data_IF_388052840048
#
_entry.id   IF_388052840048
#
_cell.length_a   1.000
_cell.length_b   1.000
_cell.length_c   1.000
_cell.angle_alpha   90.00
_cell.angle_beta   90.00
_cell.angle_gamma   90.00
#
_symmetry.space_group_name_H-M   'P 1'
#
loop_
_entity.id
_entity.type
_entity.pdbx_description
1 polymer ?
#
# COMPACT_ATOMS: atom_id res chain seq x y z
N UNK A 1 31.88 -18.77 4.09
CA UNK A 1 30.92 -18.42 2.90
C UNK A 1 30.33 -17.05 2.99
N UNK A 2 30.77 -16.59 1.89
CA UNK A 2 30.16 -14.77 1.63
C UNK A 2 28.98 -15.15 1.21
N UNK A 3 28.03 -14.25 2.11
CA UNK A 3 26.57 -13.62 0.90
C UNK A 3 27.07 -12.85 0.36
N UNK A 4 26.85 -13.08 -0.90
CA UNK A 4 27.27 -11.94 -1.82
C UNK A 4 25.68 -11.27 -1.14
N UNK A 5 25.70 -10.33 -1.06
CA UNK A 5 24.71 -9.20 -1.65
C UNK A 5 24.38 -9.36 -2.69
N UNK A 6 24.02 -10.08 -3.22
CA UNK A 6 23.41 -9.82 -4.72
C UNK A 6 22.14 -8.72 -4.51
N UNK A 7 22.47 -7.59 -4.95
CA UNK A 7 21.44 -6.64 -4.88
C UNK A 7 19.85 -7.32 -4.93
N UNK A 8 19.58 -8.00 -4.14
CA UNK A 8 17.75 -8.04 -4.03
C UNK A 8 16.98 -7.17 -5.27
N UNK A 9 17.08 -7.51 -6.79
CA UNK A 9 16.19 -6.09 -7.13
C UNK A 9 14.43 -6.13 -5.93
N UNK A 10 14.38 -4.84 -5.69
CA UNK A 10 13.43 -4.48 -4.51
C UNK A 10 12.15 -5.19 -5.21
N UNK A 11 11.71 -5.93 -4.50
CA UNK A 11 10.63 -6.93 -4.71
C UNK A 11 9.32 -5.45 -5.70
N UNK A 12 9.45 -5.95 -7.03
CA UNK A 12 7.91 -4.73 -7.25
C UNK A 12 7.15 -4.44 -7.04
N UNK A 13 6.51 -4.92 -5.89
CA UNK A 13 5.57 -4.78 -4.65
C UNK A 13 5.91 -3.65 -3.97
N UNK A 14 7.04 -3.69 -3.65
CA UNK A 14 8.17 -2.33 -2.33
C UNK A 14 7.27 -0.93 -3.53
N UNK A 15 7.73 -0.90 -4.41
CA UNK A 15 7.30 0.22 -5.59
C UNK A 15 5.87 0.56 -5.16
N UNK A 16 4.96 -0.76 -5.23
CA UNK A 16 3.64 -0.37 -5.46
C UNK A 16 2.65 0.19 -4.06
N UNK A 17 3.30 -0.63 -2.79
CA UNK A 17 3.30 0.15 -1.94
C UNK A 17 3.82 1.63 -1.45
N UNK A 18 4.74 1.54 -2.04
CA UNK A 18 4.99 3.25 -1.56
C UNK A 18 4.28 4.59 -2.44
N UNK A 19 3.56 3.59 -3.22
CA UNK A 19 2.68 4.67 -4.15
C UNK A 19 1.04 4.74 -3.15
N UNK A 20 0.75 4.08 -2.29
CA UNK A 20 -0.15 4.12 -1.34
C UNK A 20 -0.28 5.33 -0.32
N UNK A 21 -0.48 6.80 -0.41
CA UNK A 21 0.16 7.26 0.55
C UNK A 21 -0.93 7.77 1.57
N UNK A 22 -2.26 7.08 1.68
CA UNK A 22 -3.22 7.36 2.07
C UNK A 22 -3.07 5.55 3.51
N UNK A 23 -1.91 4.97 3.08
CA UNK A 23 -1.85 4.33 4.19
C UNK A 23 -0.20 4.85 5.12
N UNK A 24 -0.30 4.22 6.40
CA UNK A 24 0.70 4.98 7.16
C UNK A 24 2.15 3.99 6.74
N UNK A 25 2.94 3.93 7.16
CA UNK A 25 4.37 3.81 7.33
C UNK A 25 4.59 2.17 7.66
N UNK A 26 3.65 1.93 9.08
CA UNK A 26 3.51 1.03 9.80
C UNK A 26 2.94 -0.25 9.00
N UNK A 27 1.70 0.06 8.21
CA UNK A 27 1.20 -0.20 7.47
C UNK A 27 1.73 -0.69 6.04
N UNK A 28 2.37 0.18 5.79
CA UNK A 28 2.96 -0.34 4.16
C UNK A 28 4.04 -1.65 4.77
N UNK A 29 5.29 -1.13 5.92
CA UNK A 29 5.65 -2.13 6.13
C UNK A 29 5.12 -3.92 6.46
N UNK A 30 3.99 -3.68 7.21
CA UNK A 30 3.09 -4.60 7.73
C UNK A 30 2.55 -5.48 5.89
N UNK A 31 2.46 -5.19 5.39
CA UNK A 31 2.03 -5.26 4.03
C UNK A 31 3.12 -5.85 3.74
N UNK A 32 4.31 -5.00 3.05
CA UNK A 32 5.39 -5.66 2.96
C UNK A 32 6.15 -6.95 3.57
N UNK A 33 5.88 -7.10 4.64
CA UNK A 33 6.39 -8.08 5.18
C UNK A 33 5.39 -9.55 4.90
N UNK A 34 4.15 -9.27 5.19
CA UNK A 34 2.85 -9.89 4.69
C UNK A 34 3.48 -10.57 3.07
N UNK A 35 3.60 -9.82 1.95
CA UNK A 35 4.05 -10.44 0.65
C UNK A 35 5.18 -11.40 0.49
N UNK A 36 6.05 -10.52 1.78
CA UNK A 36 7.33 -12.32 1.83
C UNK A 36 7.00 -12.94 1.84
N UNK A 37 5.74 -13.39 3.36
CA UNK A 37 5.82 -14.53 3.33
C UNK A 37 4.74 -15.41 3.19
N UNK A 38 3.85 -14.92 2.08
CA UNK A 38 3.31 -15.22 1.18
C UNK A 38 3.94 -15.68 -0.14
N UNK A 39 4.00 -16.86 -0.53
CA UNK A 39 4.49 -18.30 -1.71
C UNK A 39 3.60 -17.72 -2.20
N UNK A 40 2.40 -17.55 -2.74
CA UNK A 40 2.17 -17.75 -3.91
C UNK A 40 1.94 -16.16 -4.55
N UNK A 41 1.88 -16.00 -6.20
CA UNK A 41 1.80 -14.79 -6.74
C UNK A 41 0.63 -14.16 -6.62
N UNK A 42 0.02 -14.98 -7.38
CA UNK A 42 -1.77 -14.22 -6.39
C UNK A 42 -2.29 -13.72 -5.70
N UNK A 43 -1.83 -14.48 -4.70
CA UNK A 43 -2.33 -13.98 -3.07
C UNK A 43 -1.48 -12.84 -2.88
N UNK A 44 -0.57 -12.10 -3.24
CA UNK A 44 0.36 -11.05 -3.53
C UNK A 44 -0.85 -10.24 -4.10
N UNK A 45 -0.83 -10.10 -5.69
CA UNK A 45 -1.74 -9.56 -6.12
C UNK A 45 -3.22 -9.01 -5.83
N UNK A 46 -3.29 -10.09 -5.00
CA UNK A 46 -4.69 -10.05 -4.11
C UNK A 46 -4.89 -8.96 -2.94
N UNK A 47 -3.45 -9.00 -2.18
CA UNK A 47 -3.07 -8.07 -1.23
C UNK A 47 -3.09 -7.15 -1.54
N UNK A 48 -1.99 -6.59 -2.94
CA UNK A 48 -2.08 -5.20 -3.50
C UNK A 48 -3.20 -4.86 -3.88
N UNK A 49 -4.31 -5.25 -4.28
CA UNK A 49 -5.50 -4.63 -4.70
C UNK A 49 -6.43 -4.42 -3.67
N UNK A 50 -6.58 -5.59 -2.30
CA UNK A 50 -7.09 -4.81 -1.16
C UNK A 50 -6.59 -3.63 -0.67
N UNK A 51 -4.84 -3.18 -0.05
CA UNK A 51 -4.76 -2.05 0.01
C UNK A 51 -4.73 -1.05 -1.20
N UNK A 52 -4.78 -1.50 -2.08
CA UNK A 52 -5.31 0.23 -3.26
C UNK A 52 -6.34 0.42 -3.25
N UNK A 53 -7.27 -0.81 -2.78
CA UNK A 53 -8.76 -0.16 -2.18
C UNK A 53 -9.03 0.91 -1.18
N UNK A 54 -8.16 0.11 -0.15
CA UNK A 54 -8.15 0.72 1.15
C UNK A 54 -7.43 1.83 1.42
N UNK A 55 -6.41 2.54 0.39
CA UNK A 55 -5.64 3.81 -0.08
C UNK A 55 -7.25 4.68 -0.61
N UNK A 56 -7.58 4.15 -1.68
CA UNK A 56 -8.70 4.91 -2.25
C UNK A 56 -9.92 5.16 -1.20
N UNK A 57 -10.54 4.08 -0.70
CA UNK A 57 -11.36 4.61 0.49
C UNK A 57 -11.36 5.54 1.67
N UNK A 58 -9.66 5.90 1.83
CA UNK A 58 -9.09 6.75 3.10
C UNK A 58 -9.15 8.29 2.19
N UNK A 59 -8.77 7.92 0.74
CA UNK A 59 -8.36 9.31 0.24
C UNK A 59 -9.78 9.84 -0.10
N UNK A 60 -11.21 9.12 -0.62
CA UNK A 60 -12.59 9.67 -0.73
C UNK A 60 -12.72 10.21 0.32
N UNK A 61 -12.63 9.69 1.83
CA UNK A 61 -13.05 10.27 2.94
C UNK A 61 -12.23 10.98 3.51
N UNK A 62 -10.82 11.47 3.19
CA UNK A 62 -10.65 12.99 3.06
C UNK A 62 -11.03 13.72 2.20
N UNK A 63 -11.66 13.43 1.19
CA UNK A 63 -11.78 14.42 0.24
C UNK A 63 -13.23 15.18 0.38
N UNK A 64 -14.10 13.71 1.28
CA UNK A 64 -15.52 14.58 1.83
C UNK A 64 -15.51 15.07 2.83
N UNK A 65 -14.09 15.20 4.20
CA UNK A 65 -14.43 15.90 5.28
C UNK A 65 -14.00 17.62 4.79
N UNK A 66 -13.31 17.67 3.52
CA UNK A 66 -12.84 19.25 3.05
C UNK A 66 -13.61 19.90 2.48
N UNK A 67 -14.94 19.13 2.05
CA UNK A 67 -16.24 20.15 1.52
C UNK A 67 -17.14 20.81 2.72
N UNK A 68 -16.75 22.63 2.75
CA UNK A 68 -17.42 23.16 3.78
C UNK A 68 -18.91 22.90 3.76
N UNK A 69 -19.45 22.91 4.06
CA UNK A 69 -21.26 23.03 3.77
C UNK A 69 -21.61 24.16 2.92
N UNK A 70 -22.36 24.15 1.79
CA UNK A 70 -22.45 25.22 0.82
C UNK A 70 -23.72 25.71 1.88
N UNK A 71 -23.16 27.00 2.42
CA UNK A 71 -24.26 28.38 2.81
C UNK A 71 -25.42 28.15 1.98
N UNK A 72 -26.75 27.44 1.83
CA UNK A 72 -27.60 28.37 1.27
C UNK A 72 -27.80 29.41 2.06
N UNK A 73 -27.90 30.36 1.22
CA UNK A 73 -28.37 31.49 0.87
C UNK A 73 -29.41 31.85 0.68
#
# INVERSE_FOLDING_TARGET
MSFDQRKREPFPEDLALHNLKELTEAERAGLHLLMIQTSDPYEREDILEEAQQLANKRAEEAKKTVMPPRKRV
#
